data_IF_605657195393
#
_entry.id   IF_605657195393
#
_cell.length_a   1.000
_cell.length_b   1.000
_cell.length_c   1.000
_cell.angle_alpha   90.00
_cell.angle_beta   90.00
_cell.angle_gamma   90.00
#
_symmetry.space_group_name_H-M   'P 1'
#
loop_
_entity.id
_entity.type
_entity.pdbx_description
1 polymer ?
#
# COMPACT_ATOMS: atom_id res chain seq x y z
N UNK A 1 -10.32 35.86 23.29
CA UNK A 1 -8.90 35.48 24.05
C UNK A 1 -7.86 36.26 24.25
N UNK A 2 -6.80 36.23 24.80
CA UNK A 2 -5.75 37.28 25.37
C UNK A 2 -4.63 35.68 25.30
N UNK A 3 -3.66 35.45 23.94
CA UNK A 3 -2.73 34.98 23.71
C UNK A 3 -1.47 35.35 24.53
N UNK A 4 -1.13 36.50 25.08
CA UNK A 4 -0.10 37.05 26.19
C UNK A 4 -0.35 36.37 27.40
N UNK A 5 -1.47 35.60 27.62
CA UNK A 5 -0.92 34.77 29.13
C UNK A 5 -0.57 33.05 28.56
N UNK A 6 -0.28 32.46 29.06
CA UNK A 6 0.19 30.89 29.25
C UNK A 6 -1.40 30.34 29.14
N UNK A 7 -2.51 30.80 30.02
CA UNK A 7 -3.79 29.91 30.26
C UNK A 7 -4.16 30.08 28.61
N UNK A 8 -4.34 31.30 28.55
CA UNK A 8 -5.21 31.69 26.71
C UNK A 8 -4.23 30.65 25.57
N UNK A 9 -3.02 30.85 25.93
CA UNK A 9 -1.91 30.00 24.83
C UNK A 9 -2.84 28.65 25.11
N UNK A 10 -3.01 27.69 26.37
CA UNK A 10 -3.32 26.45 26.60
C UNK A 10 -4.73 26.04 26.30
N UNK A 11 -5.57 26.84 26.78
CA UNK A 11 -7.10 27.28 26.03
C UNK A 11 -7.25 26.98 24.69
N UNK A 12 -6.40 27.60 23.80
CA UNK A 12 -5.88 27.64 22.39
C UNK A 12 -5.98 26.55 22.03
N UNK A 13 -4.41 25.41 22.71
CA UNK A 13 -4.08 24.27 22.46
C UNK A 13 -4.93 23.64 22.42
N UNK A 14 -5.36 23.46 23.46
CA UNK A 14 -6.46 22.14 23.54
C UNK A 14 -7.80 22.21 23.16
N UNK A 15 -8.11 23.63 22.07
CA UNK A 15 -8.98 23.86 21.32
C UNK A 15 -9.15 23.29 19.72
N UNK A 16 -7.89 23.08 19.42
CA UNK A 16 -6.80 23.23 18.37
C UNK A 16 -6.79 21.33 18.50
N UNK A 17 -6.34 21.09 19.42
CA UNK A 17 -5.80 19.79 19.37
C UNK A 17 -7.24 19.28 19.69
N UNK A 18 -8.76 19.33 20.28
CA UNK A 18 -9.77 18.43 20.24
C UNK A 18 -9.96 18.77 18.48
N UNK A 19 -9.87 19.83 17.68
CA UNK A 19 -9.97 19.82 16.37
C UNK A 19 -9.49 19.30 15.34
N UNK A 20 -8.17 18.83 15.86
CA UNK A 20 -7.11 18.03 15.13
C UNK A 20 -7.43 16.47 15.45
N UNK A 21 -8.15 16.06 16.53
CA UNK A 21 -8.24 14.84 16.90
C UNK A 21 -6.78 14.59 17.65
N UNK A 22 -6.35 15.00 18.34
CA UNK A 22 -4.89 15.21 18.86
C UNK A 22 -4.97 14.07 20.17
N UNK A 23 -4.36 13.19 20.79
CA UNK A 23 -4.33 12.59 22.18
C UNK A 23 -4.46 13.55 23.45
N UNK A 24 -3.34 14.35 23.60
CA UNK A 24 -3.66 15.23 24.69
C UNK A 24 -2.40 16.68 24.26
N UNK A 25 -2.36 17.69 25.67
CA UNK A 25 -1.99 19.11 25.37
C UNK A 25 -0.90 18.81 26.91
N UNK A 26 0.30 19.89 26.47
CA UNK A 26 1.28 19.62 27.60
C UNK A 26 1.32 20.79 27.25
N UNK A 27 2.21 21.50 28.80
CA UNK A 27 2.76 22.82 29.14
C UNK A 27 4.32 22.27 29.55
N UNK A 28 5.02 22.25 28.98
CA UNK A 28 6.98 21.84 29.14
C UNK A 28 7.37 22.48 30.22
N UNK A 29 6.92 23.12 31.37
CA UNK A 29 7.96 23.94 32.23
C UNK A 29 7.91 25.48 32.54
N UNK A 30 7.35 25.83 30.96
CA UNK A 30 7.95 27.48 29.71
C UNK A 30 6.64 27.64 29.73
N UNK A 31 6.42 28.72 30.40
CA UNK A 31 4.92 29.25 30.56
C UNK A 31 4.68 29.67 28.98
N UNK A 32 5.65 30.00 27.98
CA UNK A 32 5.41 30.77 26.64
C UNK A 32 5.30 29.62 25.59
N UNK A 33 5.21 28.25 25.95
CA UNK A 33 5.19 27.23 25.44
C UNK A 33 3.99 26.45 25.47
N UNK A 34 3.22 25.93 24.60
CA UNK A 34 2.45 24.54 24.70
C UNK A 34 2.42 23.73 23.41
N UNK A 35 2.51 22.17 23.76
CA UNK A 35 2.63 21.30 23.24
C UNK A 35 1.52 20.34 22.77
N UNK A 36 1.07 20.31 21.09
CA UNK A 36 -0.40 19.33 21.01
C UNK A 36 0.53 17.98 20.91
N UNK A 37 0.03 17.21 21.50
CA UNK A 37 0.51 15.38 21.02
C UNK A 37 -0.51 14.31 20.44
N UNK A 38 0.01 13.99 19.11
CA UNK A 38 -0.97 13.23 18.82
C UNK A 38 -0.70 11.58 19.31
N UNK A 39 -1.16 11.07 19.12
CA UNK A 39 -1.64 9.88 19.57
C UNK A 39 -0.70 8.90 18.90
N UNK A 40 -0.13 8.90 17.74
CA UNK A 40 0.85 8.71 16.92
C UNK A 40 2.27 9.09 17.96
N UNK A 41 2.58 9.73 18.54
CA UNK A 41 3.71 10.51 18.98
C UNK A 41 4.28 11.68 18.46
N UNK A 42 3.19 12.20 17.11
CA UNK A 42 4.42 13.40 16.30
C UNK A 42 3.58 14.75 17.82
N UNK A 43 4.12 15.64 17.68
CA UNK A 43 4.16 16.52 18.51
C UNK A 43 4.49 18.49 17.70
N UNK A 44 3.63 19.02 18.18
CA UNK A 44 3.27 20.29 17.51
C UNK A 44 3.59 21.11 18.71
N UNK A 45 4.49 22.02 18.77
CA UNK A 45 4.81 22.89 19.45
C UNK A 45 4.14 24.73 19.11
N UNK A 46 3.10 25.13 19.99
CA UNK A 46 2.85 26.58 19.97
C UNK A 46 3.18 27.41 20.47
N UNK A 47 3.61 28.85 20.09
CA UNK A 47 4.35 29.87 20.77
C UNK A 47 4.50 31.20 20.22
N UNK A 48 3.34 31.78 20.97
CA UNK A 48 3.13 33.29 21.40
C UNK A 48 4.59 34.02 20.63
N UNK A 49 3.56 34.54 19.07
CA UNK A 49 5.10 35.51 18.40
C UNK A 49 4.30 37.23 18.28
N UNK A 50 5.72 37.98 18.28
CA UNK A 50 4.64 39.72 18.27
C UNK A 50 4.78 39.66 16.89
N UNK A 51 3.30 40.42 16.82
CA UNK A 51 2.24 41.14 17.69
C UNK A 51 1.60 39.92 18.40
N UNK A 52 0.97 39.89 19.33
CA UNK A 52 0.75 38.55 20.65
C UNK A 52 -0.46 38.22 19.75
N UNK A 53 -0.76 38.31 18.87
CA UNK A 53 -2.26 37.42 17.88
C UNK A 53 -1.33 37.15 16.51
N UNK A 54 -0.19 36.42 16.92
CA UNK A 54 0.28 35.49 15.77
C UNK A 54 0.95 34.63 16.72
N UNK A 55 0.83 33.23 16.35
CA UNK A 55 1.27 31.83 16.44
C UNK A 55 2.17 31.37 16.17
N UNK A 56 3.48 31.49 16.23
CA UNK A 56 4.23 30.35 15.35
C UNK A 56 3.43 28.90 15.93
N UNK A 57 3.71 27.98 15.02
CA UNK A 57 3.34 26.61 15.02
C UNK A 57 5.14 25.81 14.20
N UNK A 58 5.55 24.98 15.23
CA UNK A 58 6.36 24.45 14.87
C UNK A 58 6.34 22.84 15.33
N UNK A 59 6.40 22.30 13.94
CA UNK A 59 6.37 20.65 14.11
C UNK A 59 8.14 20.42 15.37
N UNK A 60 7.96 19.39 15.90
CA UNK A 60 8.70 18.87 16.77
C UNK A 60 9.04 17.61 15.87
N UNK A 61 10.42 17.19 15.22
CA UNK A 61 10.81 16.48 14.62
C UNK A 61 11.86 15.20 15.71
N UNK A 62 12.15 14.46 15.83
CA UNK A 62 12.35 13.03 16.34
C UNK A 62 14.01 13.46 15.84
N UNK A 63 14.96 13.07 16.68
CA UNK A 63 16.61 13.21 16.55
C UNK A 63 17.01 13.31 15.39
N UNK A 64 16.50 11.45 14.68
CA UNK A 64 16.78 11.21 13.14
C UNK A 64 16.57 11.95 11.73
N UNK A 65 15.43 12.42 12.21
CA UNK A 65 15.26 13.44 11.25
C UNK A 65 16.40 14.35 10.54
N UNK A 66 16.50 15.21 12.11
CA UNK A 66 17.97 16.09 11.96
C UNK A 66 19.05 15.33 11.57
N UNK A 67 19.98 13.80 11.52
CA UNK A 67 20.62 13.12 11.32
C UNK A 67 20.51 13.02 9.59
N UNK A 68 19.31 13.25 9.52
CA UNK A 68 19.18 12.65 7.83
C UNK A 68 18.92 14.50 6.98
N UNK A 69 19.09 15.60 7.95
CA UNK A 69 18.94 16.93 7.32
C UNK A 69 16.99 17.48 6.78
N UNK A 70 16.91 16.45 7.72
CA UNK A 70 14.63 16.96 7.42
C UNK A 70 14.51 17.76 8.09
N UNK A 71 13.90 19.23 7.67
CA UNK A 71 13.45 20.00 8.18
C UNK A 71 12.10 20.35 7.99
N UNK A 72 11.42 21.18 8.71
CA UNK A 72 9.98 21.30 8.62
C UNK A 72 9.57 22.76 8.71
N UNK A 73 9.58 23.88 7.79
CA UNK A 73 9.43 25.10 8.18
C UNK A 73 8.03 25.44 9.24
N UNK A 74 8.64 26.07 10.27
CA UNK A 74 7.35 26.51 11.01
C UNK A 74 6.39 27.42 10.39
N UNK A 75 5.24 27.36 10.30
CA UNK A 75 4.14 28.50 9.99
C UNK A 75 3.49 29.30 11.30
N UNK A 76 3.48 30.81 10.94
CA UNK A 76 2.69 31.59 11.43
C UNK A 76 1.38 31.74 11.27
N UNK A 77 0.70 31.83 12.18
CA UNK A 77 -0.65 31.98 11.83
C UNK A 77 -1.31 33.35 12.97
N UNK A 78 -2.27 34.03 12.21
CA UNK A 78 -2.69 35.28 13.17
C UNK A 78 -3.84 34.93 13.28
N UNK A 79 -4.29 34.85 14.79
CA UNK A 79 -5.19 34.24 15.77
C UNK A 79 -6.51 35.42 15.83
N UNK A 80 -6.97 36.04 15.05
CA UNK A 80 -7.50 36.94 14.76
C UNK A 80 -8.74 36.47 13.53
N UNK A 81 -9.16 35.47 13.51
CA UNK A 81 -10.27 34.96 12.08
C UNK A 81 -11.67 35.97 12.26
N UNK A 82 -12.24 35.93 11.13
CA UNK A 82 -13.68 36.23 11.23
C UNK A 82 -14.55 35.41 11.55
N UNK A 83 -15.24 35.50 12.65
CA UNK A 83 -16.37 34.48 13.27
C UNK A 83 -17.14 33.85 12.19
N UNK A 84 -17.63 32.35 12.21
CA UNK A 84 -18.92 32.24 11.80
C UNK A 84 -20.43 33.02 12.67
N UNK A 85 -21.45 32.58 12.03
CA UNK A 85 -23.22 33.64 12.59
C UNK A 85 -22.90 32.66 14.13
N UNK A 86 -22.87 31.30 14.21
CA UNK A 86 -23.01 31.03 15.55
C UNK A 86 -21.69 30.79 16.44
N UNK A 87 -20.31 31.29 15.87
CA UNK A 87 -18.82 30.75 16.20
C UNK A 87 -18.48 31.87 17.35
N UNK A 88 -17.96 32.11 18.18
CA UNK A 88 -17.69 33.10 19.14
C UNK A 88 -15.43 33.08 18.14
N UNK A 89 -15.03 34.49 19.48
CA UNK A 89 -13.89 34.52 18.75
C UNK A 89 -12.98 33.47 18.75
N UNK A 90 -13.40 32.91 20.03
CA UNK A 90 -11.94 31.72 20.29
C UNK A 90 -11.79 30.71 19.65
N UNK A 91 -13.55 29.73 19.32
CA UNK A 91 -13.58 29.10 18.51
C UNK A 91 -12.93 28.96 16.76
N UNK A 92 -13.64 30.31 16.66
CA UNK A 92 -13.18 30.51 14.89
C UNK A 92 -11.45 30.83 15.10
N UNK A 93 -10.59 31.05 16.35
CA UNK A 93 -9.06 31.00 16.23
C UNK A 93 -8.45 29.47 15.90
N UNK A 94 -9.42 28.77 17.03
CA UNK A 94 -9.00 27.02 16.91
C UNK A 94 -9.03 26.88 15.74
N UNK A 95 -10.28 26.73 14.90
CA UNK A 95 -10.83 26.34 13.58
C UNK A 95 -9.86 26.89 12.79
N UNK A 96 -9.41 27.97 12.56
CA UNK A 96 -8.49 29.08 11.08
C UNK A 96 -7.23 27.87 11.99
N UNK A 97 -6.68 28.11 13.38
CA UNK A 97 -5.42 27.54 13.11
C UNK A 97 -5.26 26.00 13.14
N UNK A 98 -6.13 24.96 13.30
CA UNK A 98 -6.32 23.83 12.62
C UNK A 98 -6.36 23.68 11.22
N UNK A 99 -6.89 24.61 10.69
CA UNK A 99 -7.09 24.46 9.38
C UNK A 99 -5.48 24.58 8.65
N UNK A 100 -4.60 25.56 9.34
CA UNK A 100 -3.85 25.99 8.99
C UNK A 100 -2.97 24.80 8.64
N UNK A 101 -2.72 24.13 10.02
CA UNK A 101 -2.15 23.26 10.28
C UNK A 101 -2.47 21.89 9.32
N UNK A 102 -3.37 21.80 9.72
CA UNK A 102 -3.76 20.54 8.32
C UNK A 102 -3.40 20.63 6.91
N UNK A 103 -3.23 21.67 6.64
CA UNK A 103 -3.24 22.17 4.91
C UNK A 103 -1.21 22.12 4.88
N UNK A 104 -0.36 23.02 5.61
CA UNK A 104 0.72 23.32 5.87
C UNK A 104 1.80 22.34 6.57
N UNK A 105 1.35 22.16 8.08
CA UNK A 105 2.19 21.12 8.52
C UNK A 105 2.06 20.04 8.32
N UNK A 106 0.54 19.05 8.47
CA UNK A 106 0.72 17.44 9.06
C UNK A 106 1.17 17.41 7.40
N UNK A 107 1.10 17.48 6.13
CA UNK A 107 1.56 17.03 4.98
C UNK A 107 2.74 16.81 5.12
N UNK A 108 3.73 17.87 5.13
CA UNK A 108 5.22 17.63 5.71
C UNK A 108 5.53 16.52 6.60
N UNK A 109 4.89 16.98 8.09
CA UNK A 109 5.07 15.78 9.03
C UNK A 109 5.02 14.26 8.92
N UNK A 110 3.92 14.15 8.02
CA UNK A 110 3.85 12.83 7.41
C UNK A 110 4.80 12.12 6.46
N UNK A 111 5.03 13.43 5.64
CA UNK A 111 6.05 13.08 4.49
C UNK A 111 7.68 13.08 5.30
N UNK A 112 8.06 13.57 5.97
CA UNK A 112 9.06 13.35 7.09
C UNK A 112 9.18 12.28 7.70
N UNK A 113 7.95 11.69 8.80
CA UNK A 113 7.82 10.26 9.28
C UNK A 113 7.71 9.26 8.18
N UNK A 114 6.93 9.39 7.39
CA UNK A 114 7.72 8.30 5.98
C UNK A 114 8.50 7.88 5.54
N UNK A 115 9.75 9.01 5.64
CA UNK A 115 10.95 9.24 5.25
C UNK A 115 12.12 8.30 6.65
N UNK A 116 11.32 8.80 8.02
CA UNK A 116 12.43 7.80 9.07
C UNK A 116 12.08 6.21 8.92
N UNK A 117 10.64 6.24 8.31
CA UNK A 117 10.01 4.96 8.52
C UNK A 117 11.06 3.75 8.30
N UNK A 118 11.26 2.99 8.94
CA UNK A 118 11.87 1.54 9.03
C UNK A 118 11.57 0.61 8.07
N UNK A 119 9.57 0.54 8.31
CA UNK A 119 8.97 0.05 7.54
C UNK A 119 9.27 0.10 5.85
N UNK A 120 9.01 1.41 5.47
CA UNK A 120 8.82 3.01 4.71
C UNK A 120 10.34 1.78 3.61
N UNK A 121 11.75 1.80 4.40
CA UNK A 121 12.75 2.12 4.05
C UNK A 121 12.84 0.31 3.81
N UNK A 122 12.55 -0.39 4.51
CA UNK A 122 12.84 -1.99 3.97
C UNK A 122 11.81 -2.31 2.53
N UNK A 123 10.51 -1.64 2.44
CA UNK A 123 9.79 -1.49 1.36
C UNK A 123 10.15 -1.00 0.45
N UNK A 124 11.18 0.58 0.24
CA UNK A 124 11.82 0.96 -0.88
C UNK A 124 13.13 0.20 -1.38
N UNK A 125 13.40 -0.73 -0.29
CA UNK A 125 14.79 -1.56 -0.85
C UNK A 125 14.02 -2.65 -1.84
N UNK A 126 13.46 -3.78 -0.75
CA UNK A 126 12.35 -4.18 -1.52
C UNK A 126 11.93 -4.48 -3.05
N UNK A 127 11.32 -2.60 -3.10
CA UNK A 127 10.98 -2.59 -4.52
C UNK A 127 12.04 -2.09 -5.39
N UNK A 128 13.18 -1.88 -4.74
CA UNK A 128 14.38 -1.37 -5.94
C UNK A 128 14.83 -2.82 -6.63
N UNK A 129 14.28 -3.93 -6.02
CA UNK A 129 14.38 -5.34 -7.06
C UNK A 129 13.87 -5.08 -8.22
N UNK A 130 13.03 -4.31 -8.10
CA UNK A 130 11.74 -4.16 -9.54
C UNK A 130 12.69 -3.52 -10.94
N UNK A 131 12.18 -3.75 -12.14
CA UNK A 131 12.59 -3.26 -13.05
C UNK A 131 12.64 -1.92 -13.34
N UNK A 132 13.12 -1.05 -13.50
CA UNK A 132 13.47 0.63 -13.65
C UNK A 132 13.19 0.96 -14.82
N UNK A 133 12.29 1.29 -15.17
CA UNK A 133 11.41 1.90 -16.83
C UNK A 133 11.27 3.66 -16.55
N UNK A 134 11.74 3.88 -17.60
CA UNK A 134 11.61 5.91 -17.36
C UNK A 134 10.16 6.12 -17.07
N UNK A 135 8.93 6.00 -17.56
CA UNK A 135 7.48 6.04 -17.38
C UNK A 135 7.06 5.03 -16.58
N UNK A 136 7.38 3.72 -15.93
CA UNK A 136 6.72 3.32 -14.56
C UNK A 136 7.86 3.06 -13.68
N UNK A 137 7.25 3.26 -12.74
CA UNK A 137 7.86 3.34 -11.33
C UNK A 137 6.94 2.73 -10.27
N UNK A 138 7.16 2.03 -9.11
CA UNK A 138 6.62 1.99 -7.88
C UNK A 138 6.37 3.13 -7.01
N UNK A 139 5.47 3.39 -6.29
CA UNK A 139 5.36 4.65 -5.46
C UNK A 139 5.08 4.20 -4.08
N UNK A 140 5.02 4.63 -2.88
CA UNK A 140 5.10 4.82 -1.62
C UNK A 140 4.42 6.13 -1.39
N UNK A 141 2.96 5.61 -0.39
CA UNK A 141 2.44 6.76 0.19
C UNK A 141 1.34 6.22 1.95
N UNK A 142 1.33 7.29 2.21
CA UNK A 142 0.65 7.24 3.28
C UNK A 142 -1.24 7.11 2.92
N UNK A 143 -1.80 6.48 3.73
CA UNK A 143 -3.08 6.88 3.56
C UNK A 143 -3.95 6.63 5.34
N UNK A 144 -5.45 7.00 5.50
CA UNK A 144 -5.74 6.81 6.53
C UNK A 144 -6.17 5.48 6.52
N UNK A 145 -6.72 5.29 7.24
CA UNK A 145 -7.33 3.67 7.47
C UNK A 145 -8.07 3.52 8.90
N UNK A 146 -8.76 3.12 8.75
CA UNK A 146 -10.09 2.91 9.66
C UNK A 146 -9.64 1.73 10.98
N UNK A 147 -9.06 1.73 12.19
CA UNK A 147 -8.40 0.66 12.95
C UNK A 147 -9.54 -0.23 13.36
N UNK A 148 -9.78 -1.19 13.73
CA UNK A 148 -10.96 -1.92 14.90
C UNK A 148 -11.12 -1.77 15.70
N UNK A 149 -10.08 -0.81 16.59
CA UNK A 149 -10.13 -0.49 17.68
C UNK A 149 -10.63 1.52 18.05
N UNK A 150 -11.24 1.35 16.51
CA UNK A 150 -11.71 2.82 16.50
C UNK A 150 -10.81 4.21 15.87
N UNK A 151 -9.14 3.58 16.03
CA UNK A 151 -8.38 5.04 15.85
C UNK A 151 -8.35 4.97 14.73
N UNK A 152 -8.23 6.25 13.67
CA UNK A 152 -7.69 6.56 12.67
C UNK A 152 -6.14 5.95 12.48
N UNK A 153 -5.60 5.26 12.17
CA UNK A 153 -4.50 5.29 11.75
C UNK A 153 -4.09 5.48 10.39
N UNK A 154 -2.67 5.95 10.00
CA UNK A 154 -2.13 5.97 8.44
C UNK A 154 -1.70 4.72 8.78
N UNK A 155 -1.66 4.09 7.70
CA UNK A 155 -1.11 2.71 6.96
C UNK A 155 -0.36 3.12 5.44
N UNK A 156 0.18 2.90 5.39
CA UNK A 156 1.36 2.85 4.07
C UNK A 156 1.26 1.95 2.96
N UNK A 157 0.95 2.65 1.88
CA UNK A 157 0.61 1.88 0.78
C UNK A 157 1.57 2.17 -0.70
N UNK A 158 2.11 0.96 -1.25
CA UNK A 158 2.85 0.84 -2.55
C UNK A 158 1.98 0.61 -3.37
N UNK A 159 2.08 1.13 -4.41
CA UNK A 159 1.49 0.80 -5.62
C UNK A 159 2.60 0.76 -7.17
N UNK A 160 1.80 0.04 -8.44
CA UNK A 160 2.65 0.71 -9.56
C UNK A 160 2.19 1.75 -10.82
N UNK A 161 2.62 2.55 -10.78
CA UNK A 161 2.34 3.78 -11.89
C UNK A 161 2.68 3.24 -12.83
N UNK A 162 1.65 3.29 -14.07
CA UNK A 162 2.20 3.63 -15.64
C UNK A 162 1.38 5.23 -16.30
N UNK A 163 1.88 5.17 -17.52
CA UNK A 163 1.33 5.88 -18.29
C UNK A 163 0.00 6.29 -18.41
N UNK A 164 -1.00 4.90 -18.28
CA UNK A 164 -2.56 5.12 -17.98
C UNK A 164 -3.12 4.91 -16.81
N UNK A 165 -2.21 5.42 -15.64
CA UNK A 165 -2.43 5.15 -14.28
C UNK A 165 -1.99 3.90 -13.51
N UNK A 166 -2.79 3.73 -12.59
CA UNK A 166 -2.67 2.82 -11.71
C UNK A 166 -2.43 1.31 -12.16
N UNK A 167 -1.74 0.30 -12.18
CA UNK A 167 -1.77 -0.73 -12.57
C UNK A 167 -2.27 -1.87 -11.06
N UNK A 168 -3.08 -2.46 -11.57
CA UNK A 168 -3.87 -3.48 -10.73
C UNK A 168 -3.17 -4.80 -10.83
N UNK A 169 -2.51 -5.05 -11.93
CA UNK A 169 -1.94 -6.40 -12.69
C UNK A 169 -0.73 -6.84 -12.18
N UNK A 170 -0.11 -5.54 -11.37
CA UNK A 170 1.38 -5.65 -10.21
C UNK A 170 1.29 -5.89 -9.06
N UNK A 171 0.19 -5.44 -8.47
CA UNK A 171 -0.14 -5.63 -7.26
C UNK A 171 0.05 -7.06 -6.43
N UNK A 172 -0.44 -8.15 -6.67
CA UNK A 172 0.05 -9.10 -6.31
C UNK A 172 1.44 -9.39 -5.94
N UNK A 173 2.44 -9.03 -7.27
CA UNK A 173 3.95 -9.04 -6.78
C UNK A 173 4.33 -7.87 -5.97
N UNK A 174 4.01 -6.80 -5.61
CA UNK A 174 4.42 -5.76 -5.23
C UNK A 174 3.78 -6.14 -3.31
N UNK A 175 3.11 -6.62 -2.75
CA UNK A 175 2.62 -7.35 -2.27
C UNK A 175 3.74 -8.96 -1.31
N UNK A 176 4.13 -9.20 -2.64
CA UNK A 176 5.00 -10.68 -2.80
C UNK A 176 6.34 -10.06 -1.81
N UNK A 177 6.93 -8.99 -2.82
CA UNK A 177 8.43 -8.60 -2.07
C UNK A 177 8.04 -8.04 -1.17
N UNK A 178 7.19 -7.30 -0.77
CA UNK A 178 6.93 -6.94 0.79
C UNK A 178 6.82 -7.73 1.85
N UNK A 179 5.57 -8.78 1.52
CA UNK A 179 6.14 -9.95 2.30
C UNK A 179 7.37 -10.73 2.77
N UNK A 180 8.04 -11.02 1.45
CA UNK A 180 9.71 -11.48 1.68
C UNK A 180 10.31 -10.40 2.62
N UNK A 181 10.23 -9.20 2.76
CA UNK A 181 11.04 -8.16 3.42
C UNK A 181 10.57 -8.14 4.36
N UNK A 182 9.54 -8.98 4.86
CA UNK A 182 8.97 -9.10 6.54
C UNK A 182 7.59 -8.38 7.20
N UNK A 183 7.57 -7.67 5.76
CA UNK A 183 5.96 -6.41 6.26
C UNK A 183 4.26 -7.57 5.88
N UNK A 184 4.01 -7.17 6.70
CA UNK A 184 1.98 -7.56 6.62
C UNK A 184 2.03 -6.61 5.64
N UNK A 185 1.07 -7.49 4.65
CA UNK A 185 0.78 -6.34 3.57
C UNK A 185 -1.11 -6.93 3.23
N UNK A 186 -1.58 -6.31 2.88
CA UNK A 186 -3.34 -6.38 2.52
C UNK A 186 -3.40 -5.91 0.89
N UNK A 187 -4.23 -6.68 -0.04
CA UNK A 187 -4.36 -6.38 -1.07
C UNK A 187 -5.89 -6.00 -1.14
N UNK A 188 -6.59 -5.14 -1.80
CA UNK A 188 -8.25 -4.95 -1.73
C UNK A 188 -8.51 -5.33 -2.78
N UNK A 189 -9.21 -6.02 -2.77
CA UNK A 189 -10.18 -6.75 -3.90
C UNK A 189 -10.14 -5.70 -5.51
N UNK A 190 -9.93 -5.45 -6.22
CA UNK A 190 -9.65 -4.77 -7.20
C UNK A 190 -9.39 -3.73 -7.20
N UNK A 191 -7.98 -3.50 -5.91
CA UNK A 191 -7.75 -2.11 -6.06
C UNK A 191 -5.75 -2.28 -6.90
N UNK A 192 -5.20 -0.84 -7.04
CA UNK A 192 -4.07 -1.01 -7.68
C UNK A 192 -3.02 -0.56 -6.19
N UNK A 193 -3.44 -0.49 -5.02
CA UNK A 193 -2.83 -0.37 -3.74
C UNK A 193 -2.38 -1.43 -2.94
N UNK A 194 -1.30 -1.65 -2.65
CA UNK A 194 -1.10 -2.66 -1.42
C UNK A 194 -0.46 -2.27 -0.49
N UNK A 195 -1.32 -2.24 1.02
CA UNK A 195 -1.33 -1.80 1.97
C UNK A 195 -0.14 -2.31 2.87
N UNK A 196 0.40 -1.81 3.57
CA UNK A 196 1.58 -2.27 4.54
C UNK A 196 1.64 -2.29 5.98
N UNK A 197 2.38 -2.93 6.69
CA UNK A 197 2.87 -2.74 8.15
C UNK A 197 4.28 -3.61 8.52
N UNK A 198 4.68 -3.25 9.51
CA UNK A 198 5.24 -4.33 10.61
C UNK A 198 4.09 -5.27 11.31
N UNK A 199 4.67 -6.22 11.17
CA UNK A 199 3.64 -7.18 11.83
C UNK A 199 3.53 -6.98 13.42
N UNK A 200 2.44 -7.34 13.93
CA UNK A 200 2.42 -6.98 15.50
C UNK A 200 3.42 -7.70 16.21
N UNK A 201 4.39 -7.24 17.26
CA UNK A 201 5.01 -7.59 17.68
C UNK A 201 4.10 -8.82 18.70
N UNK A 202 3.36 -9.04 18.87
CA UNK A 202 1.96 -10.24 19.75
C UNK A 202 0.97 -10.28 18.60
N UNK A 203 0.94 -11.76 18.15
CA UNK A 203 0.36 -12.19 16.98
C UNK A 203 -1.13 -12.56 17.29
N UNK A 204 -1.83 -11.87 17.05
CA UNK A 204 -3.09 -11.91 17.68
C UNK A 204 -3.83 -13.50 16.70
N UNK A 205 -4.73 -14.04 17.81
CA UNK A 205 -5.81 -15.43 17.65
C UNK A 205 -6.90 -15.41 16.01
N UNK A 206 -6.68 -14.28 15.74
CA UNK A 206 -7.10 -13.68 13.98
C UNK A 206 -6.71 -12.72 13.79
N UNK A 207 -6.56 -12.74 11.97
CA UNK A 207 -5.49 -11.49 11.53
C UNK A 207 -7.11 -11.28 10.45
N UNK A 208 -7.94 -11.61 10.65
CA UNK A 208 -9.19 -10.75 9.31
C UNK A 208 -10.62 -11.04 10.38
N UNK A 209 -10.65 -10.15 9.99
CA UNK A 209 -12.34 -10.23 10.84
C UNK A 209 -13.80 -9.19 9.91
N UNK A 210 -14.74 -9.40 10.61
CA UNK A 210 -16.04 -9.14 10.01
C UNK A 210 -16.11 -7.96 10.63
N UNK A 211 -16.64 -6.69 10.11
CA UNK A 211 -17.03 -5.43 10.75
C UNK A 211 -18.30 -4.81 9.87
N UNK A 212 -19.39 -4.16 10.47
CA UNK A 212 -19.93 -3.43 9.62
C UNK A 212 -19.81 -2.18 8.51
N UNK A 213 -19.79 -2.46 7.55
CA UNK A 213 -19.00 -1.68 6.56
C UNK A 213 -19.52 -0.38 6.53
N UNK A 214 -18.06 0.86 6.54
CA UNK A 214 -18.57 2.49 7.38
C UNK A 214 -19.05 3.33 6.16
N UNK A 215 -19.12 3.00 4.53
CA UNK A 215 -19.49 3.77 3.22
C UNK A 215 -20.47 3.27 2.82
N UNK A 216 -20.89 1.80 3.14
CA UNK A 216 -22.28 1.37 2.21
C UNK A 216 -23.12 0.41 3.58
N UNK A 217 -23.86 -0.25 2.64
CA UNK A 217 -24.36 -1.29 3.30
C UNK A 217 -23.70 -2.70 3.08
N UNK A 218 -23.53 -3.35 3.88
CA UNK A 218 -23.04 -4.66 4.02
C UNK A 218 -21.56 -4.71 4.83
N UNK A 219 -20.78 -5.66 5.22
CA UNK A 219 -20.02 -6.23 5.86
C UNK A 219 -18.69 -6.27 5.18
N UNK A 220 -17.64 -5.67 6.00
CA UNK A 220 -16.19 -5.36 5.47
C UNK A 220 -15.54 -6.27 6.49
N UNK A 221 -14.54 -6.95 5.16
CA UNK A 221 -13.17 -8.23 5.69
C UNK A 221 -12.46 -7.40 5.80
N UNK A 222 -11.49 -7.27 7.17
CA UNK A 222 -10.47 -6.22 7.16
C UNK A 222 -9.62 -6.69 8.27
N UNK A 223 -8.00 -6.70 7.47
CA UNK A 223 -7.40 -6.80 8.03
C UNK A 223 -6.47 -6.13 8.99
N UNK A 224 -6.71 -7.07 10.55
CA UNK A 224 -5.87 -6.47 11.53
C UNK A 224 -4.77 -5.61 11.51
N UNK A 225 -3.82 -5.98 10.61
CA UNK A 225 -2.43 -5.90 10.32
C UNK A 225 -2.35 -4.50 10.08
N UNK A 226 -2.94 -4.24 8.93
CA UNK A 226 -3.05 -3.29 7.93
C UNK A 226 -4.22 -1.95 8.67
N UNK A 227 -5.24 -2.68 8.90
CA UNK A 227 -6.30 -2.16 9.29
C UNK A 227 -6.81 -1.55 7.56
N UNK A 228 -6.85 -2.47 6.81
CA UNK A 228 -7.52 -2.17 5.69
C UNK A 228 -8.31 -3.33 5.23
N UNK A 229 -9.61 -2.24 4.28
CA UNK A 229 -10.43 -3.56 3.88
C UNK A 229 -10.40 -4.19 2.68
N UNK A 230 -10.05 -5.99 2.95
CA UNK A 230 -10.25 -6.53 1.87
C UNK A 230 -10.95 -6.20 0.87
N UNK A 231 -12.41 -6.67 1.56
CA UNK A 231 -13.30 -6.73 0.67
C UNK A 231 -14.77 -6.51 1.20
N UNK A 232 -15.78 -5.95 0.65
CA UNK A 232 -17.28 -5.82 1.25
C UNK A 232 -17.85 -7.11 0.89
N UNK A 233 -18.95 -7.27 1.41
CA UNK A 233 -19.78 -8.58 1.51
C UNK A 233 -21.00 -7.68 1.83
N UNK A 234 -22.19 -8.74 0.90
CA UNK A 234 -23.51 -8.28 1.26
C UNK A 234 -24.59 -8.96 2.05
N UNK A 235 -23.56 -10.31 2.80
CA UNK A 235 -23.56 -11.07 3.85
C UNK A 235 -23.14 -11.12 5.09
N UNK A 236 -23.54 -11.35 6.23
CA UNK A 236 -22.48 -11.20 7.21
C UNK A 236 -21.62 -12.69 7.26
N UNK A 237 -22.82 -13.79 6.79
CA UNK A 237 -22.48 -15.04 7.53
C UNK A 237 -21.41 -15.75 6.16
N UNK A 238 -21.32 -14.78 4.88
CA UNK A 238 -20.57 -15.41 4.38
C UNK A 238 -19.37 -14.66 4.41
N UNK A 239 -19.54 -13.52 4.63
CA UNK A 239 -18.08 -12.81 5.29
C UNK A 239 -17.24 -13.81 6.30
N UNK A 240 -17.79 -13.73 7.07
CA UNK A 240 -17.28 -14.67 8.43
C UNK A 240 -16.69 -16.33 8.13
N UNK A 241 -17.69 -16.92 7.12
CA UNK A 241 -17.20 -17.68 6.52
C UNK A 241 -15.93 -17.35 5.37
N UNK A 242 -15.84 -16.31 4.77
CA UNK A 242 -14.11 -16.06 4.07
C UNK A 242 -13.32 -15.55 4.96
N UNK A 243 -13.99 -14.99 6.10
CA UNK A 243 -12.68 -14.50 7.43
C UNK A 243 -11.89 -15.79 7.81
N UNK A 244 -12.65 -16.92 8.02
CA UNK A 244 -12.53 -18.04 8.59
C UNK A 244 -11.26 -19.21 7.90
N UNK A 245 -11.55 -18.80 6.37
CA UNK A 245 -10.78 -19.81 5.96
C UNK A 245 -9.63 -18.77 5.52
N UNK A 246 -9.85 -17.00 5.26
CA UNK A 246 -8.49 -16.58 5.11
C UNK A 246 -7.61 -17.10 6.51
N UNK A 247 -8.45 -16.84 7.60
CA UNK A 247 -7.38 -16.85 8.89
C UNK A 247 -6.57 -18.15 8.96
N UNK A 248 -7.40 -19.47 8.74
CA UNK A 248 -6.58 -20.93 8.24
C UNK A 248 -6.00 -21.05 7.53
N UNK A 249 -5.96 -20.30 6.44
CA UNK A 249 -4.78 -20.06 5.09
C UNK A 249 -3.47 -19.41 5.32
N UNK A 250 -3.87 -18.14 6.35
CA UNK A 250 -2.37 -17.68 6.87
C UNK A 250 -1.66 -18.12 7.93
N UNK A 251 -2.62 -18.67 8.74
CA UNK A 251 -1.90 -19.61 9.76
C UNK A 251 -1.77 -21.13 9.08
N UNK A 252 -1.74 -21.44 8.19
CA UNK A 252 -1.13 -22.37 7.03
C UNK A 252 0.45 -21.94 6.77
N UNK A 253 0.04 -20.57 5.91
CA UNK A 253 1.18 -20.45 5.43
C UNK A 253 3.01 -20.16 6.49
N UNK A 254 2.44 -19.44 7.46
CA UNK A 254 2.85 -18.58 8.66
C UNK A 254 3.74 -20.35 9.26
N UNK A 255 2.94 -21.12 9.49
CA UNK A 255 3.35 -22.55 9.55
C UNK A 255 4.47 -23.07 8.63
N UNK A 256 4.29 -23.03 7.49
CA UNK A 256 4.84 -23.42 6.27
C UNK A 256 6.01 -22.59 6.34
N UNK A 257 6.21 -21.20 6.82
CA UNK A 257 7.04 -20.44 6.11
C UNK A 257 7.13 -19.90 5.09
N UNK A 258 6.21 -19.80 4.41
CA UNK A 258 5.89 -19.31 2.80
C UNK A 258 5.02 -18.22 3.03
N UNK A 259 5.78 -16.99 2.39
CA UNK A 259 6.00 -15.12 2.02
C UNK A 259 4.24 -15.22 1.51
N UNK A 260 4.09 -15.88 0.20
CA UNK A 260 2.93 -16.06 -0.53
C UNK A 260 2.65 -17.49 -1.15
N UNK A 261 1.54 -18.14 -0.51
CA UNK A 261 1.10 -19.42 -1.27
C UNK A 261 0.66 -19.47 -2.38
N UNK A 262 0.15 -18.37 -2.38
CA UNK A 262 -0.33 -18.20 -3.90
C UNK A 262 0.40 -16.92 -4.67
N UNK A 263 0.20 -17.27 -5.94
CA UNK A 263 1.25 -16.42 -7.12
C UNK A 263 0.24 -15.98 -8.21
N UNK A 264 -0.32 -15.15 -8.70
CA UNK A 264 -0.73 -15.59 -9.88
C UNK A 264 -0.74 -15.43 -11.22
N UNK A 265 -0.99 -16.70 -11.88
CA UNK A 265 0.32 -16.69 -13.26
C UNK A 265 1.14 -17.89 -12.90
N UNK A 266 1.74 -17.92 -12.03
CA UNK A 266 2.68 -19.07 -11.37
C UNK A 266 1.86 -20.24 -10.77
N UNK A 267 3.00 -21.44 -11.09
CA UNK A 267 2.59 -23.10 -10.64
C UNK A 267 3.14 -23.26 -9.02
N UNK A 268 2.74 -23.29 -8.18
CA UNK A 268 3.04 -23.15 -7.07
C UNK A 268 4.56 -23.62 -6.44
N UNK A 269 4.85 -24.83 -7.52
CA UNK A 269 6.25 -25.34 -7.41
C UNK A 269 7.82 -24.20 -7.81
N UNK A 270 7.47 -23.14 -8.26
CA UNK A 270 7.85 -21.99 -9.02
C UNK A 270 8.09 -20.97 -8.06
N UNK A 271 7.11 -20.70 -7.37
CA UNK A 271 6.37 -19.19 -6.12
C UNK A 271 7.89 -19.20 -5.51
N UNK A 272 8.18 -19.89 -4.83
CA UNK A 272 9.66 -19.49 -4.20
C UNK A 272 10.92 -19.28 -5.31
N UNK A 273 10.77 -19.63 -6.69
CA UNK A 273 11.83 -19.50 -7.42
C UNK A 273 11.68 -18.05 -8.02
N UNK A 274 13.03 -16.84 -7.47
CA UNK A 274 13.39 -15.44 -7.88
C UNK A 274 13.25 -15.25 -9.01
N UNK A 275 13.94 -15.91 -10.03
CA UNK A 275 14.39 -16.09 -11.60
C UNK A 275 12.70 -15.86 -11.87
N UNK A 276 12.32 -16.83 -11.55
CA UNK A 276 10.47 -16.81 -12.37
C UNK A 276 9.83 -16.00 -12.19
N UNK A 277 9.59 -15.76 -10.50
CA UNK A 277 9.10 -14.87 -9.82
C UNK A 277 9.02 -13.27 -10.66
N UNK A 278 10.32 -12.81 -11.24
CA UNK A 278 10.96 -12.12 -11.79
C UNK A 278 10.31 -11.89 -13.27
N UNK A 279 10.05 -12.85 -14.26
CA UNK A 279 9.82 -13.30 -15.26
C UNK A 279 8.16 -13.11 -15.29
N UNK A 280 7.40 -13.42 -14.23
CA UNK A 280 5.94 -12.74 -14.04
C UNK A 280 5.78 -11.57 -13.45
N UNK A 281 6.39 -10.66 -12.84
CA UNK A 281 6.76 -9.32 -12.38
C UNK A 281 6.66 -8.99 -13.77
N UNK A 282 7.86 -9.26 -14.96
CA UNK A 282 8.11 -8.41 -15.73
C UNK A 282 6.72 -8.32 -17.19
N UNK A 283 6.07 -9.60 -17.41
CA UNK A 283 4.99 -9.93 -17.75
C UNK A 283 3.65 -8.89 -16.88
N UNK A 284 3.41 -8.83 -15.73
CA UNK A 284 2.18 -8.30 -15.01
C UNK A 284 2.64 -6.68 -15.82
N UNK A 285 4.00 -6.12 -15.50
CA UNK A 285 4.39 -4.79 -16.08
C UNK A 285 3.83 -4.67 -17.13
N UNK A 286 4.03 -5.19 -18.15
CA UNK A 286 3.84 -5.61 -19.80
C UNK A 286 1.97 -5.28 -19.95
N UNK A 287 1.24 -5.61 -18.72
CA UNK A 287 -0.11 -5.38 -19.16
C UNK A 287 -0.81 -7.08 -19.21
N UNK A 288 -0.04 -7.94 -19.31
CA UNK A 288 -0.04 -9.67 -19.68
C UNK A 288 -0.92 -10.14 -18.10
N UNK A 289 -1.75 -9.51 -17.57
CA UNK A 289 -2.52 -10.10 -16.60
C UNK A 289 -3.55 -9.60 -16.18
N UNK A 290 -4.92 -10.75 -15.88
CA UNK A 290 -6.07 -10.07 -16.14
C UNK A 290 -6.32 -9.73 -14.54
N UNK A 291 -5.64 -9.96 -13.45
CA UNK A 291 -5.85 -9.78 -11.87
C UNK A 291 -6.39 -8.22 -11.92
N UNK A 292 -7.45 -8.53 -10.77
CA UNK A 292 -8.51 -7.08 -10.42
C UNK A 292 -9.17 -6.50 -11.71
N UNK A 293 -9.19 -7.12 -12.53
CA UNK A 293 -9.96 -7.08 -13.88
C UNK A 293 -11.28 -7.10 -13.60
N UNK A 294 -12.62 -5.98 -14.25
CA UNK A 294 -14.08 -6.49 -14.04
C UNK A 294 -14.70 -7.43 -15.28
N UNK A 295 -15.54 -7.68 -15.68
CA UNK A 295 -15.46 -9.17 -16.28
C UNK A 295 -15.45 -8.60 -17.72
N UNK A 296 -15.83 -7.32 -18.54
CA UNK A 296 -15.56 -7.31 -20.03
C UNK A 296 -14.15 -6.48 -20.02
N UNK A 297 -13.14 -6.38 -18.99
CA UNK A 297 -12.01 -6.01 -19.83
C UNK A 297 -11.15 -7.97 -19.59
N UNK A 298 -11.30 -8.51 -18.51
CA UNK A 298 -10.58 -9.72 -18.61
C UNK A 298 -10.38 -10.58 -20.05
N UNK A 299 -11.62 -10.15 -20.89
CA UNK A 299 -11.68 -11.12 -22.68
C UNK A 299 -10.58 -10.48 -23.22
N UNK A 300 -10.10 -9.16 -23.14
CA UNK A 300 -9.30 -8.47 -24.15
C UNK A 300 -8.09 -8.45 -23.47
N UNK A 301 -7.43 -8.98 -22.11
CA UNK A 301 -6.47 -9.09 -21.68
C UNK A 301 -6.10 -10.19 -21.43
N UNK A 302 -4.79 -10.53 -22.09
CA UNK A 302 -4.16 -12.15 -22.07
C UNK A 302 -3.27 -12.29 -20.52
N UNK A 303 -4.01 -13.65 -20.24
CA UNK A 303 -3.26 -13.70 -19.31
C UNK A 303 -1.73 -14.67 -19.41
N UNK A 304 -1.21 -14.78 -18.25
CA UNK A 304 -0.09 -16.36 -18.60
C UNK A 304 -0.38 -17.20 -16.95
N UNK A 305 0.87 -18.92 -18.02
CA UNK A 305 0.78 -18.88 -16.56
C UNK A 305 2.51 -19.80 -16.99
N UNK A 306 3.28 -19.64 -15.41
CA UNK A 306 4.64 -20.12 -15.56
C UNK A 306 4.52 -21.73 -15.31
N UNK A 307 4.99 -22.56 -15.75
CA UNK A 307 4.68 -23.92 -14.98
C UNK A 307 6.73 -24.56 -15.64
N UNK A 308 7.22 -25.74 -14.72
CA UNK A 308 8.15 -26.25 -15.18
C UNK A 308 8.02 -26.65 -16.29
N UNK A 309 9.35 -26.38 -17.08
CA UNK A 309 10.07 -27.09 -17.97
C UNK A 309 10.63 -28.23 -18.08
N UNK A 310 10.88 -28.86 -19.24
CA UNK A 310 11.64 -30.10 -19.35
C UNK A 310 12.92 -30.00 -18.75
N UNK A 311 13.61 -29.60 -18.61
CA UNK A 311 14.96 -29.39 -17.77
C UNK A 311 14.76 -28.71 -16.67
N UNK A 312 15.57 -28.59 -15.83
CA UNK A 312 15.73 -27.40 -14.47
C UNK A 312 15.94 -26.18 -14.82
N UNK A 313 16.78 -26.32 -15.76
CA UNK A 313 17.30 -24.59 -15.97
C UNK A 313 15.85 -23.96 -16.91
N UNK A 314 14.84 -24.68 -17.28
CA UNK A 314 13.97 -23.81 -18.36
C UNK A 314 12.58 -23.85 -17.41
N UNK A 315 11.52 -22.59 -18.17
CA UNK A 315 10.15 -22.69 -17.46
C UNK A 315 9.46 -23.11 -18.79
N UNK A 316 8.12 -23.33 -18.88
CA UNK A 316 7.21 -22.63 -20.13
C UNK A 316 6.14 -21.48 -19.70
N UNK A 317 5.87 -21.09 -20.65
CA UNK A 317 4.96 -19.73 -20.39
C UNK A 317 3.58 -20.24 -21.43
N UNK A 318 2.73 -20.46 -21.04
CA UNK A 318 1.31 -20.40 -21.40
C UNK A 318 0.81 -19.05 -21.86
N UNK A 319 -0.20 -18.97 -22.53
CA UNK A 319 -0.94 -17.92 -22.48
C UNK A 319 -2.35 -18.28 -22.26
N UNK A 320 -3.13 -18.40 -20.88
CA UNK A 320 -4.61 -18.10 -20.48
C UNK A 320 -5.17 -17.52 -21.56
N UNK A 321 -6.27 -18.39 -21.84
CA UNK A 321 -7.38 -18.08 -22.73
C UNK A 321 -8.59 -17.57 -22.08
N UNK A 322 -9.01 -18.08 -20.56
CA UNK A 322 -10.26 -18.08 -19.70
C UNK A 322 -9.04 -18.03 -18.01
N UNK A 323 -8.69 -16.59 -17.77
CA UNK A 323 -8.48 -16.88 -16.37
C UNK A 323 -9.15 -17.27 -15.10
N UNK A 324 -10.18 -17.94 -15.41
CA UNK A 324 -11.07 -18.50 -13.96
C UNK A 324 -11.93 -19.53 -14.42
N UNK A 325 -11.54 -20.89 -13.83
CA UNK A 325 -12.67 -21.66 -13.94
C UNK A 325 -11.52 -22.91 -13.99
N UNK A 326 -10.85 -23.05 -14.72
CA UNK A 326 -9.79 -24.08 -14.82
C UNK A 326 -8.56 -23.47 -14.72
N UNK A 327 -7.28 -23.72 -14.36
CA UNK A 327 -6.10 -23.37 -15.51
C UNK A 327 -5.68 -24.52 -16.30
N UNK A 328 -6.34 -24.03 -17.67
CA UNK A 328 -6.03 -24.81 -18.57
C UNK A 328 -5.17 -23.86 -19.23
N UNK A 329 -3.94 -24.18 -20.01
CA UNK A 329 -2.77 -23.69 -20.69
C UNK A 329 -3.81 -23.97 -22.29
N UNK A 330 -3.42 -22.98 -22.87
CA UNK A 330 -4.72 -22.56 -24.18
C UNK A 330 -3.58 -23.20 -25.56
N UNK A 331 -3.93 -24.39 -25.61
CA UNK A 331 -3.10 -24.87 -26.75
C UNK A 331 -3.45 -24.35 -28.24
N UNK A 332 -2.68 -23.81 -28.99
CA UNK A 332 -3.00 -23.19 -29.73
C UNK A 332 -3.88 -23.72 -31.17
N UNK A 333 -3.90 -25.01 -31.16
CA UNK A 333 -4.96 -25.56 -31.86
C UNK A 333 -5.92 -25.72 -31.36
N UNK A 334 -6.29 -25.28 -30.57
CA UNK A 334 -8.43 -25.53 -29.48
C UNK A 334 -8.54 -23.83 -29.82
N UNK A 335 -7.62 -22.73 -30.59
CA UNK A 335 -7.84 -21.42 -30.41
C UNK A 335 -8.73 -21.53 -32.03
N UNK A 336 -10.22 -20.69 -31.85
CA UNK A 336 -11.13 -20.47 -33.13
C UNK A 336 -10.26 -19.83 -34.37
N UNK A 337 -10.47 -20.22 -35.17
CA UNK A 337 -9.52 -19.13 -36.29
C UNK A 337 -9.06 -17.66 -36.16
N UNK A 338 -10.32 -17.14 -36.24
CA UNK A 338 -10.21 -15.49 -35.76
C UNK A 338 -9.22 -15.35 -34.51
N UNK A 339 -8.63 -16.23 -33.76
CA UNK A 339 -7.56 -15.92 -32.37
C UNK A 339 -6.65 -16.11 -32.68
N UNK A 340 -5.80 -17.01 -33.77
CA UNK A 340 -4.86 -17.95 -33.72
C UNK A 340 -3.67 -16.29 -34.34
N UNK A 341 -4.40 -15.63 -34.70
CA UNK A 341 -3.37 -14.01 -35.60
C UNK A 341 -3.12 -13.46 -34.09
N UNK A 342 -4.40 -13.26 -33.05
CA UNK A 342 -4.01 -13.41 -31.86
C UNK A 342 -2.93 -13.46 -30.81
N UNK A 343 -3.39 -15.08 -30.50
CA UNK A 343 -2.77 -16.20 -29.92
C UNK A 343 -0.65 -15.81 -30.60
N UNK A 344 -0.82 -15.84 -31.99
CA UNK A 344 0.69 -15.72 -32.11
C UNK A 344 1.40 -14.61 -32.31
N UNK A 345 0.68 -13.05 -31.77
CA UNK A 345 0.86 -11.95 -31.93
C UNK A 345 1.41 -11.67 -30.28
N UNK A 346 0.51 -12.26 -29.50
CA UNK A 346 0.55 -12.18 -27.84
C UNK A 346 2.10 -12.91 -27.64
N UNK A 347 1.78 -14.12 -28.23
CA UNK A 347 3.28 -15.13 -27.88
C UNK A 347 4.29 -14.55 -28.16
N UNK A 348 4.39 -13.84 -29.48
CA UNK A 348 5.84 -13.25 -29.82
C UNK A 348 5.88 -11.79 -28.74
N UNK A 349 5.00 -11.31 -28.55
CA UNK A 349 5.29 -10.18 -27.77
C UNK A 349 5.87 -10.65 -26.20
N UNK A 350 5.10 -12.03 -25.50
CA UNK A 350 5.74 -12.30 -24.68
C UNK A 350 7.12 -12.56 -25.09
N UNK A 351 7.64 -13.27 -25.87
CA UNK A 351 9.07 -13.94 -26.09
C UNK A 351 9.95 -12.43 -26.22
N UNK A 352 9.23 -11.72 -26.45
CA UNK A 352 10.58 -10.06 -26.88
C UNK A 352 10.75 -9.43 -25.73
N UNK A 353 9.80 -9.52 -24.75
CA UNK A 353 10.10 -9.09 -23.19
C UNK A 353 10.78 -9.93 -22.39
N UNK A 354 10.71 -11.37 -22.56
CA UNK A 354 11.09 -12.11 -21.29
C UNK A 354 12.57 -12.39 -22.35
N UNK A 355 12.52 -12.07 -22.98
CA UNK A 355 14.10 -11.89 -24.10
C UNK A 355 15.60 -11.13 -23.31
N UNK A 356 16.43 -11.21 -22.52
CA UNK A 356 17.00 -10.75 -21.70
C UNK A 356 18.32 -11.21 -21.37
N UNK A 357 19.57 -10.87 -20.52
CA UNK A 357 20.68 -11.20 -20.04
C UNK A 357 20.43 -12.19 -19.28
N UNK A 358 20.81 -13.53 -19.79
CA UNK A 358 21.20 -14.82 -18.91
C UNK A 358 19.96 -15.16 -19.22
N UNK A 359 19.10 -15.22 -20.07
CA UNK A 359 18.00 -16.30 -21.20
C UNK A 359 18.29 -16.39 -22.11
N UNK A 360 17.30 -17.35 -22.34
CA UNK A 360 17.04 -17.72 -24.20
C UNK A 360 15.98 -18.02 -24.21
N UNK A 361 15.32 -17.41 -25.08
CA UNK A 361 14.07 -17.60 -25.37
C UNK A 361 13.17 -18.25 -26.76
N UNK A 362 12.31 -19.31 -26.60
CA UNK A 362 12.26 -20.46 -27.69
C UNK A 362 10.42 -20.17 -27.80
N UNK A 363 10.61 -19.76 -29.38
CA UNK A 363 8.58 -19.69 -29.34
C UNK A 363 8.60 -21.34 -29.41
N UNK A 364 7.21 -22.16 -28.79
CA UNK A 364 6.59 -23.10 -29.34
C UNK A 364 5.54 -22.85 -29.87
N UNK A 365 5.14 -24.10 -30.26
CA UNK A 365 3.60 -24.09 -30.24
C UNK A 365 2.21 -23.90 -29.63
N UNK A 366 2.67 -24.23 -28.21
CA UNK A 366 1.68 -24.15 -27.38
C UNK A 366 2.17 -23.55 -25.85
N UNK A 367 3.37 -22.32 -26.17
CA UNK A 367 3.55 -21.21 -25.29
C UNK A 367 5.32 -20.90 -25.77
N UNK A 368 5.60 -20.53 -24.85
CA UNK A 368 7.03 -20.19 -24.44
C UNK A 368 8.23 -20.74 -23.81
N UNK A 369 9.32 -21.13 -24.38
CA UNK A 369 9.94 -22.10 -23.50
C UNK A 369 11.58 -20.85 -23.16
N UNK A 370 11.50 -20.65 -21.77
CA UNK A 370 12.42 -19.82 -20.95
C UNK A 370 13.38 -20.45 -20.47
N UNK A 371 14.76 -20.40 -20.97
CA UNK A 371 16.35 -21.35 -20.34
C UNK A 371 17.18 -20.44 -19.96
N UNK A 372 17.34 -20.59 -18.26
CA UNK A 372 17.81 -19.55 -17.92
C UNK A 372 19.65 -20.42 -18.07
N UNK A 373 20.64 -19.01 -18.11
CA UNK A 373 22.34 -19.62 -18.43
C UNK A 373 22.68 -20.23 -17.66
N UNK A 374 22.21 -19.65 -15.84
CA UNK A 374 22.32 -20.52 -14.97
C UNK A 374 21.26 -21.25 -14.11
N UNK A 375 20.96 -22.37 -13.52
CA UNK A 375 19.90 -22.91 -13.37
C UNK A 375 19.27 -22.15 -12.22
N UNK A 376 17.88 -21.90 -11.82
CA UNK A 376 17.62 -21.45 -10.45
C UNK A 376 17.85 -22.41 -9.42
N UNK A 377 18.25 -21.52 -8.28
CA UNK A 377 18.17 -22.52 -7.19
C UNK A 377 16.90 -23.16 -6.50
N UNK A 378 17.08 -24.57 -6.48
CA UNK A 378 15.91 -25.34 -6.32
C UNK A 378 15.67 -24.37 -4.75
N UNK A 379 14.34 -24.71 -4.70
CA UNK A 379 13.69 -24.33 -3.07
C UNK A 379 14.07 -25.40 -2.18
#
# INVERSE_FOLDING_TARGET
MDLSTPAGLEILARDVAEQLGAHRTEQDGTPDRVRIIFADGRTLELVPNRPRTRITITAVLPEEATAQNLAIEPITVTALPRPRPSENQDKATARHTADHIRRRLMPQQTAVASRLSATVKRARTALSALPTHPEQRWAVSDLPVPHPLGLDRTCHIAWWHTPSGESRAVAPFLADLLRRAGLATTEPHGSAHVFFSDPPAEQPDARFHVAPASACDGWDLVDQFTGAVVRTYDDAQWAQRIAESANSEDEAARRAATPSPDLPGLSDDLIEVEQVRALAVELAMAGHMPYGLVDVDYTQTPGFFIYPGPQPSAVRVARLLEPWGAIRPGARFEAPEREVERYDRELRAYARLLNGPGRTVAVQLDGIQVTFSAPPPRP
#
